data_IF_804052277891
#
_entry.id   IF_804052277891
#
_cell.length_a   1.000
_cell.length_b   1.000
_cell.length_c   1.000
_cell.angle_alpha   90.00
_cell.angle_beta   90.00
_cell.angle_gamma   90.00
#
_symmetry.space_group_name_H-M   'P 1'
#
loop_
_entity.id
_entity.type
_entity.pdbx_description
1 polymer ?
#
# COMPACT_ATOMS: atom_id res chain seq x y z
N UNK A 1 -4.97 18.18 7.26
CA UNK A 1 -5.00 16.45 6.71
C UNK A 1 -6.40 16.69 6.26
N UNK A 2 -6.62 15.94 5.00
CA UNK A 2 -8.56 15.94 4.60
C UNK A 2 -8.78 14.15 5.00
N UNK A 3 -9.12 13.81 5.93
CA UNK A 3 -9.49 11.99 6.41
C UNK A 3 -10.32 11.99 5.04
N UNK A 4 -10.97 12.86 4.43
CA UNK A 4 -11.75 11.79 2.96
C UNK A 4 -10.98 11.50 1.90
N UNK A 5 -9.40 11.48 1.87
CA UNK A 5 -8.43 10.97 0.83
C UNK A 5 -7.52 9.70 1.76
N UNK A 6 -7.49 9.45 2.73
CA UNK A 6 -7.45 8.35 3.43
C UNK A 6 -7.62 7.33 2.57
N UNK A 7 -6.86 6.25 2.37
CA UNK A 7 -6.96 4.78 1.85
C UNK A 7 -7.45 4.04 2.89
N UNK A 8 -7.94 2.78 2.82
CA UNK A 8 -7.88 1.50 3.76
C UNK A 8 -6.08 0.55 3.05
N UNK A 9 -6.16 -0.42 4.29
CA UNK A 9 -4.95 -1.35 3.97
C UNK A 9 -4.80 -2.05 2.82
N UNK A 10 -6.65 -2.30 2.65
CA UNK A 10 -6.75 -3.20 1.65
C UNK A 10 -6.66 -2.23 0.14
N UNK A 11 -7.08 -0.84 0.28
CA UNK A 11 -6.60 0.13 -0.87
C UNK A 11 -5.41 0.57 -0.95
N UNK A 12 -4.92 0.15 -0.36
CA UNK A 12 -3.25 0.67 -0.44
C UNK A 12 -2.69 -0.60 -1.19
N UNK A 13 -3.16 -2.09 -0.34
CA UNK A 13 -2.43 -3.17 -1.20
C UNK A 13 -2.28 -3.41 -2.35
N UNK A 14 -3.90 -3.19 -2.79
CA UNK A 14 -4.07 -2.68 -4.37
C UNK A 14 -3.54 -1.74 -5.09
N UNK A 15 -3.34 -0.23 -4.56
CA UNK A 15 -2.32 0.37 -5.14
C UNK A 15 -0.74 0.01 -5.67
N UNK A 16 -0.71 -0.97 -4.43
CA UNK A 16 1.39 -1.98 -4.26
C UNK A 16 1.09 -2.85 -5.64
N UNK A 17 0.19 -3.50 -5.48
CA UNK A 17 -0.54 -4.58 -6.94
C UNK A 17 0.00 -3.53 -8.10
N UNK A 18 -0.99 -2.80 -8.23
CA UNK A 18 -0.68 -2.12 -9.61
C UNK A 18 1.06 -1.50 -9.83
N UNK A 19 1.60 -1.39 -9.04
CA UNK A 19 2.93 -0.77 -9.41
C UNK A 19 3.68 -2.00 -9.85
N UNK A 20 3.98 -3.07 -9.35
CA UNK A 20 4.31 -4.69 -9.24
C UNK A 20 4.03 -5.09 -10.88
N UNK A 21 2.55 -4.81 -11.06
CA UNK A 21 2.03 -5.13 -12.64
C UNK A 21 2.65 -4.46 -13.44
N UNK A 22 2.75 -2.97 -13.13
CA UNK A 22 3.22 -1.92 -14.36
C UNK A 22 4.46 -1.45 -14.73
N UNK A 23 5.13 -1.75 -13.85
CA UNK A 23 6.71 -1.40 -13.25
C UNK A 23 7.35 -2.69 -13.08
N UNK A 24 8.71 -2.96 -13.18
CA UNK A 24 9.52 -3.89 -12.50
C UNK A 24 9.98 -3.84 -10.74
N UNK A 25 9.28 -3.56 -10.49
CA UNK A 25 9.46 -3.43 -8.80
C UNK A 25 9.86 -4.84 -8.21
N UNK A 26 10.81 -4.02 -7.84
CA UNK A 26 11.27 -6.09 -7.04
C UNK A 26 11.67 -5.96 -5.48
N UNK A 27 11.49 -4.61 -5.31
CA UNK A 27 11.44 -4.99 -3.39
C UNK A 27 10.21 -3.37 -2.89
N UNK A 28 9.76 -3.56 -1.75
CA UNK A 28 9.13 -2.71 -1.45
C UNK A 28 9.49 -2.98 0.37
N UNK A 29 9.84 -1.73 0.72
CA UNK A 29 10.61 -2.05 2.52
C UNK A 29 9.33 -1.09 3.12
N UNK A 30 8.56 -1.99 4.56
CA UNK A 30 7.86 -1.17 5.18
C UNK A 30 6.62 -0.74 4.66
N UNK A 31 5.52 -1.78 3.73
CA UNK A 31 4.57 -1.33 3.18
C UNK A 31 3.46 -0.92 4.05
N UNK A 32 3.13 -1.39 5.28
CA UNK A 32 1.74 -1.27 6.57
C UNK A 32 2.69 -0.84 7.67
N UNK A 33 2.02 -0.34 7.92
CA UNK A 33 2.27 0.30 10.07
C UNK A 33 2.57 -1.36 10.77
N UNK A 34 3.61 -1.27 11.43
CA UNK A 34 4.13 -1.81 12.41
C UNK A 34 3.17 -2.36 13.41
N UNK A 35 1.93 -1.96 13.55
CA UNK A 35 1.13 -2.37 14.26
C UNK A 35 -0.19 -3.58 13.62
N UNK A 36 -0.15 -2.91 11.80
CA UNK A 36 -1.15 -3.62 11.26
C UNK A 36 -0.50 -5.25 10.90
N UNK A 37 -0.23 -6.03 11.71
CA UNK A 37 -0.67 -7.37 11.72
C UNK A 37 -2.01 -8.32 11.28
N UNK A 38 -2.77 -7.95 11.55
CA UNK A 38 -3.86 -8.73 11.66
C UNK A 38 -5.21 -7.94 11.24
#
# INVERSE_FOLDING_TARGET
DDPSRYISADELGDLYQSFVRDYPVVSIEDPFDQVDWG
#
